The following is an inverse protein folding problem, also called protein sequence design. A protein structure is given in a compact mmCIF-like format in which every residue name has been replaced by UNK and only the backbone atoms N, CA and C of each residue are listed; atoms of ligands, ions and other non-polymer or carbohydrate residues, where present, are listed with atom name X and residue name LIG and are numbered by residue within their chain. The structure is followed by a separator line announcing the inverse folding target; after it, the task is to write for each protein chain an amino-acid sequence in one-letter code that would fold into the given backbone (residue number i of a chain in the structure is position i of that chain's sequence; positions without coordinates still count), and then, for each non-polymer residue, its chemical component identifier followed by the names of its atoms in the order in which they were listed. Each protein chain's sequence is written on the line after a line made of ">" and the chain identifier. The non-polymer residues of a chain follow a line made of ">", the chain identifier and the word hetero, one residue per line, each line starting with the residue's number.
data_IF_721227722156
#
_entry.id   IF_721227722156
#
_cell.length_a   1.000
_cell.length_b   1.000
_cell.length_c   1.000
_cell.angle_alpha   90.00
_cell.angle_beta   90.00
_cell.angle_gamma   90.00
#
_symmetry.space_group_name_H-M   'P 1'
#
loop_
_entity.id
_entity.type
_entity.pdbx_description
1 polymer ?
#
# COMPACT_ATOMS: atom_id res chain seq x y z
N UNK A 1 -21.12 -5.36 10.72
CA UNK A 1 -20.41 -5.06 9.44
C UNK A 1 -20.75 -6.06 8.43
N UNK A 2 -21.24 -5.58 7.42
CA UNK A 2 -21.19 -6.81 6.50
C UNK A 2 -20.24 -6.76 5.52
N UNK A 3 -18.95 -5.99 5.75
CA UNK A 3 -17.40 -6.33 4.76
C UNK A 3 -16.63 -6.60 5.13
N UNK A 4 -15.61 -7.56 4.76
CA UNK A 4 -14.48 -8.38 5.54
C UNK A 4 -13.07 -7.10 5.09
N UNK A 5 -12.18 -6.49 5.39
CA UNK A 5 -10.98 -6.32 5.30
C UNK A 5 -10.65 -7.14 4.28
N UNK A 6 -9.74 -7.24 3.53
CA UNK A 6 -9.10 -8.38 2.65
C UNK A 6 -7.53 -8.50 2.99
N UNK A 7 -7.30 -7.64 4.31
CA UNK A 7 -5.56 -8.28 4.69
C UNK A 7 -4.64 -8.30 4.14
N UNK A 8 -4.30 -7.04 3.04
CA UNK A 8 -3.45 -6.14 2.26
C UNK A 8 -2.42 -6.33 2.77
N UNK A 9 -0.76 -6.53 2.66
CA UNK A 9 -0.25 -5.75 2.98
C UNK A 9 1.15 -5.24 1.94
N UNK A 10 2.02 -3.90 2.36
CA UNK A 10 2.70 -3.63 1.40
C UNK A 10 3.65 -2.79 2.01
N UNK A 11 4.83 -3.25 2.41
CA UNK A 11 5.83 -2.94 3.03
C UNK A 11 6.61 -2.42 2.17
N UNK A 12 7.62 -1.16 2.60
CA UNK A 12 8.75 -0.17 1.82
C UNK A 12 9.97 -0.52 2.67
N UNK A 13 11.31 -1.17 2.54
CA UNK A 13 12.34 -1.21 3.29
C UNK A 13 13.21 -0.40 3.22
N UNK A 14 13.54 0.51 3.12
CA UNK A 14 14.73 1.67 2.35
C UNK A 14 16.31 1.44 3.45
N UNK A 15 17.08 1.26 2.51
CA UNK A 15 18.73 1.60 2.91
C UNK A 15 19.40 2.24 2.30
N UNK A 16 19.30 3.54 1.88
CA UNK A 16 19.99 4.57 1.79
C UNK A 16 19.63 5.05 0.46
N UNK A 17 20.28 4.37 -0.45
CA UNK A 17 20.70 4.50 -1.95
C UNK A 17 19.94 3.33 -2.58
N UNK A 18 19.38 2.46 -2.25
CA UNK A 18 18.32 1.40 -2.56
C UNK A 18 17.60 1.02 -1.39
N UNK A 19 16.35 -0.15 -1.70
CA UNK A 19 15.42 -0.48 -0.27
C UNK A 19 14.60 -1.61 -1.63
N UNK A 20 14.17 -2.43 -0.23
CA UNK A 20 13.04 -3.29 -1.19
C UNK A 20 11.38 -3.34 -0.28
N UNK A 21 10.50 -3.67 -1.58
CA UNK A 21 9.54 -3.75 -1.47
C UNK A 21 8.86 -5.11 -1.29
N UNK A 22 7.50 -5.47 -0.66
CA UNK A 22 7.29 -6.26 -0.27
C UNK A 22 6.22 -5.97 -0.17
N UNK A 23 5.05 -7.24 -1.21
CA UNK A 23 3.56 -7.33 -1.46
C UNK A 23 2.92 -8.26 -1.37
N UNK A 24 2.50 -8.70 -0.11
CA UNK A 24 1.64 -9.79 0.59
C UNK A 24 -0.28 -9.58 0.70
N UNK A 25 -0.34 -10.68 -0.29
CA UNK A 25 -2.10 -10.39 -0.53
C UNK A 25 -3.08 -11.79 -0.28
N UNK A 26 -2.72 -12.57 0.70
CA UNK A 26 -3.28 -11.52 2.15
C UNK A 26 -1.90 -11.89 3.29
N UNK A 27 -2.41 -11.23 4.20
CA UNK A 27 -0.92 -10.95 5.17
C UNK A 27 -0.98 -12.83 5.80
N UNK A 28 -1.90 -13.27 5.79
CA UNK A 28 -1.72 -14.74 6.25
C UNK A 28 -1.68 -16.01 5.66
N UNK A 29 -0.86 -16.65 5.29
CA UNK A 29 -0.48 -17.94 4.16
C UNK A 29 -2.00 -18.69 4.40
N UNK A 30 -1.95 -19.17 3.27
CA UNK A 30 -1.70 -19.29 1.74
C UNK A 30 -2.29 -18.01 1.53
N UNK A 31 -0.82 -17.43 0.85
CA UNK A 31 -0.65 -15.99 -0.36
C UNK A 31 -1.70 -16.43 -1.59
N UNK A 32 -2.49 -15.63 -1.93
CA UNK A 32 -2.34 -15.67 -3.61
C UNK A 32 -1.39 -14.69 -3.99
N UNK A 33 -0.98 -13.63 -3.80
CA UNK A 33 0.03 -12.50 -4.26
C UNK A 33 1.12 -12.83 -3.17
N UNK A 34 2.65 -12.80 -3.62
CA UNK A 34 4.08 -12.87 -2.24
C UNK A 34 4.98 -12.56 -3.36
N UNK A 35 4.83 -10.86 -3.81
CA UNK A 35 5.68 -10.08 -4.52
C UNK A 35 6.76 -9.65 -3.49
N UNK A 36 7.85 -9.53 -4.11
CA UNK A 36 9.71 -8.97 -3.50
C UNK A 36 10.28 -8.66 -4.37
N UNK A 37 10.36 -7.25 -4.61
CA UNK A 37 11.24 -6.34 -5.26
C UNK A 37 12.00 -5.19 -4.52
N UNK A 38 13.50 -5.37 -5.47
CA UNK A 38 14.41 -4.49 -4.70
C UNK A 38 15.24 -3.72 -5.60
N UNK A 39 15.35 -2.52 -5.33
CA UNK A 39 16.12 -1.41 -6.45
C UNK A 39 15.92 0.12 -5.75
N UNK A 40 16.77 0.92 -6.42
CA UNK A 40 16.81 2.15 -6.09
C UNK A 40 15.41 2.94 -6.07
N UNK A 41 14.39 2.20 -6.89
CA UNK A 41 12.94 2.66 -7.58
C UNK A 41 12.22 2.70 -5.86
N UNK A 42 12.89 1.73 -5.17
CA UNK A 42 11.91 1.49 -3.74
C UNK A 42 12.26 2.55 -2.71
N UNK A 43 13.87 3.00 -3.13
CA UNK A 43 13.89 4.60 -1.87
C UNK A 43 13.10 5.86 -2.72
N UNK A 44 12.99 5.92 -3.55
CA UNK A 44 11.91 6.77 -4.07
C UNK A 44 10.50 6.70 -3.96
N UNK A 45 9.84 5.16 -3.71
CA UNK A 45 8.91 5.06 -3.18
C UNK A 45 8.52 5.39 -1.90
N UNK A 46 9.65 5.24 -1.19
CA UNK A 46 9.62 5.48 0.39
C UNK A 46 9.52 7.25 0.85
N UNK A 47 10.41 8.07 -0.03
CA UNK A 47 10.09 8.97 0.76
C UNK A 47 9.23 10.18 -0.10
N UNK A 48 8.24 9.18 -1.27
CA UNK A 48 6.85 10.01 -2.05
C UNK A 48 6.12 9.92 -0.92
N UNK A 49 6.30 8.28 -0.35
CA UNK A 49 5.14 7.80 0.54
C UNK A 49 4.80 9.07 1.72
N UNK A 50 5.97 9.28 2.41
CA UNK A 50 6.40 10.16 3.50
C UNK A 50 6.07 11.06 3.49
N UNK A 51 6.21 11.92 2.92
CA UNK A 51 5.54 13.17 2.47
C UNK A 51 4.39 13.01 1.84
N UNK A 52 3.66 12.34 0.81
CA UNK A 52 1.99 12.28 0.56
C UNK A 52 1.54 12.20 1.86
N UNK A 53 1.87 11.07 2.98
CA UNK A 53 1.13 10.66 3.85
C UNK A 53 1.01 12.16 5.14
N UNK A 54 2.18 12.72 5.55
CA UNK A 54 2.39 13.59 6.29
C UNK A 54 1.67 14.37 5.58
N UNK A 55 1.25 15.48 4.29
CA UNK A 55 0.55 16.38 3.59
C UNK A 55 -1.38 16.46 3.76
N UNK A 56 -1.13 14.43 3.77
CA UNK A 56 -2.28 13.92 4.41
C UNK A 56 -2.99 13.80 5.45
N UNK A 57 -2.14 14.00 6.39
CA UNK A 57 -2.22 14.17 8.45
C UNK A 57 -2.42 16.02 8.27
N UNK A 58 -1.40 16.53 7.84
CA UNK A 58 -1.39 17.91 7.46
C UNK A 58 -2.45 18.56 7.33
N UNK A 59 -3.19 17.89 6.45
CA UNK A 59 -4.95 18.45 5.71
C UNK A 59 -6.01 17.68 6.42
N UNK A 60 -5.82 17.06 6.99
CA UNK A 60 -6.82 16.12 8.05
C UNK A 60 -7.78 15.05 7.04
N UNK A 61 -7.70 14.94 5.81
CA UNK A 61 -8.40 14.06 4.86
C UNK A 61 -7.57 12.47 4.72
N UNK A 62 -8.58 11.70 5.35
CA UNK A 62 -8.53 10.27 5.56
C UNK A 62 -8.54 9.35 4.06
N UNK A 63 -8.96 9.85 3.45
CA UNK A 63 -9.22 9.15 2.18
C UNK A 63 -9.59 10.62 0.78
N UNK A 64 -8.19 10.94 0.19
CA UNK A 64 -8.71 11.69 -1.00
C UNK A 64 -9.41 11.06 -2.33
N UNK A 65 -10.06 11.39 -3.20
CA UNK A 65 -11.00 10.90 -3.70
C UNK A 65 -10.17 10.35 -5.24
N UNK A 66 -9.10 10.70 -5.56
CA UNK A 66 -8.51 10.11 -6.28
C UNK A 66 -7.56 8.73 -5.94
N UNK A 67 -7.15 8.78 -4.58
CA UNK A 67 -6.77 7.24 -3.63
C UNK A 67 -7.80 5.91 -3.89
N UNK A 68 -9.11 6.37 -3.54
CA UNK A 68 -10.33 5.44 -3.85
C UNK A 68 -10.65 5.36 -5.39
N UNK A 69 -10.54 6.33 -6.01
CA UNK A 69 -10.77 6.04 -7.66
C UNK A 69 -9.75 4.86 -7.99
N UNK A 70 -8.33 5.63 -7.74
CA UNK A 70 -7.09 4.14 -8.17
C UNK A 70 -7.49 3.20 -7.46
N UNK A 71 -7.61 2.71 -6.44
CA UNK A 71 -7.95 1.54 -5.51
C UNK A 71 -8.69 0.74 -6.30
N UNK A 72 -9.80 1.52 -6.59
CA UNK A 72 -11.64 0.74 -7.72
C UNK A 72 -10.62 0.42 -8.59
N UNK A 73 -9.53 0.84 -9.32
CA UNK A 73 -9.33 0.81 -10.74
C UNK A 73 -8.39 -0.39 -10.38
N UNK A 74 -7.60 -0.51 -9.75
CA UNK A 74 -6.40 -1.60 -9.56
C UNK A 74 -6.79 -2.77 -8.49
N UNK A 75 -8.33 -2.98 -8.76
CA UNK A 75 -9.57 -3.79 -7.93
C UNK A 75 -8.21 -4.18 -6.26
N UNK A 76 -7.77 -3.57 -5.73
CA UNK A 76 -7.34 -3.64 -4.51
C UNK A 76 -8.22 -2.77 -3.76
N UNK A 77 -9.21 -3.78 -3.81
CA UNK A 77 -10.48 -3.14 -2.65
C UNK A 77 -9.97 -3.25 -1.59
N UNK A 78 -10.22 -2.15 -0.73
CA UNK A 78 -9.57 -2.53 1.39
C UNK A 78 -10.74 -3.13 1.54
N UNK A 79 -12.12 -3.31 1.14
CA UNK A 79 -13.35 -4.18 1.69
C UNK A 79 -13.71 -5.21 0.82
N UNK A 80 -12.97 -6.19 1.27
CA UNK A 80 -14.48 -7.47 0.60
C UNK A 80 -15.55 -7.15 0.92
N UNK A 81 -16.88 -7.32 -0.11
CA UNK A 81 -17.99 -7.19 -0.55
C UNK A 81 -18.66 -9.37 -0.09
N UNK A 82 -18.94 -9.37 1.17
CA UNK A 82 -18.94 -10.94 1.93
C UNK A 82 -20.11 -11.14 0.51
#
# INVERSE_FOLDING_TARGET
>A
PNELPSWNALCLADFGDRGAAFLAMPQNPPRNVNWAGEGKWVHWAKLAFEWYFMRKIKKGVSEPVYEKMIMKMMKINKLDAK
#
